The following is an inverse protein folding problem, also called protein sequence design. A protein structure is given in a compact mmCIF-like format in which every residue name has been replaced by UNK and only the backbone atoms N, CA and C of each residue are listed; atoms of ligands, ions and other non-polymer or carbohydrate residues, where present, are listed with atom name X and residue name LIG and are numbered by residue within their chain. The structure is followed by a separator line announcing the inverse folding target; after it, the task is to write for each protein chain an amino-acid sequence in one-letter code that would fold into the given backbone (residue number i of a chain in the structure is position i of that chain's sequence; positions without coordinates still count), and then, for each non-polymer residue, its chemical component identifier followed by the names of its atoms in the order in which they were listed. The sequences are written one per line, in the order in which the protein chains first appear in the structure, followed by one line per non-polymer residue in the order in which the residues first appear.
data_IF_863870799675
#
_entry.id   IF_863870799675
#
_cell.length_a   1.000
_cell.length_b   1.000
_cell.length_c   1.000
_cell.angle_alpha   90.00
_cell.angle_beta   90.00
_cell.angle_gamma   90.00
#
_symmetry.space_group_name_H-M   'P 1'
#
loop_
_entity.id
_entity.type
_entity.pdbx_description
1 polymer ?
#
# COMPACT_ATOMS: atom_id res chain seq x y z
N UNK A 1 -14.19 -6.69 -17.81
CA UNK A 1 -12.61 -6.24 -17.51
C UNK A 1 -12.61 -4.71 -16.92
N UNK A 2 -12.63 -3.71 -17.74
CA UNK A 2 -12.65 -2.45 -17.18
C UNK A 2 -13.11 -2.16 -16.13
N UNK A 3 -14.21 -2.59 -14.79
CA UNK A 3 -14.97 -2.55 -14.04
C UNK A 3 -13.72 -3.43 -13.12
N UNK A 4 -13.54 -4.05 -13.08
CA UNK A 4 -12.37 -5.17 -12.47
C UNK A 4 -11.12 -4.49 -12.19
N UNK A 5 -10.78 -3.73 -13.50
CA UNK A 5 -8.97 -2.76 -13.45
C UNK A 5 -9.49 -1.40 -12.74
N UNK A 6 -10.53 -1.01 -12.64
CA UNK A 6 -11.07 0.49 -11.87
C UNK A 6 -10.46 0.24 -10.36
N UNK A 7 -11.60 -0.96 -9.91
CA UNK A 7 -11.53 -1.68 -8.61
C UNK A 7 -10.40 -1.54 -7.99
N UNK A 8 -9.33 -2.60 -8.70
CA UNK A 8 -8.03 -2.82 -8.25
C UNK A 8 -7.40 -1.81 -8.35
N UNK A 9 -6.92 -1.08 -9.19
CA UNK A 9 -6.97 0.29 -8.86
C UNK A 9 -7.20 1.57 -8.32
N UNK A 10 -8.38 1.23 -7.45
CA UNK A 10 -9.10 2.04 -6.46
C UNK A 10 -8.38 1.68 -5.60
N UNK A 11 -8.23 0.14 -5.05
CA UNK A 11 -7.55 -0.08 -3.61
C UNK A 11 -6.36 -0.15 -3.77
N UNK A 12 -5.22 0.03 -4.43
CA UNK A 12 -4.05 0.57 -4.87
C UNK A 12 -3.91 1.88 -4.21
N UNK A 13 -4.25 2.25 -4.94
CA UNK A 13 -4.65 4.07 -4.80
C UNK A 13 -4.99 4.32 -2.83
N UNK A 14 -5.51 3.73 -2.88
CA UNK A 14 -6.38 3.37 -1.27
C UNK A 14 -5.02 3.52 -0.31
N UNK A 15 -4.82 2.20 -0.78
CA UNK A 15 -3.37 1.71 0.46
C UNK A 15 -2.31 2.91 0.21
N UNK A 16 -1.74 3.43 -0.61
CA UNK A 16 -1.14 4.35 -1.23
C UNK A 16 -1.24 5.79 -0.44
N UNK A 17 -2.21 6.09 -0.72
CA UNK A 17 -2.69 7.32 0.42
C UNK A 17 -2.62 6.87 1.75
N UNK A 18 -3.45 5.78 2.35
CA UNK A 18 -2.74 5.40 3.25
C UNK A 18 -1.25 5.10 3.91
N UNK A 19 -0.59 4.65 3.58
CA UNK A 19 0.75 4.68 3.16
C UNK A 19 1.82 5.97 3.19
N UNK A 20 0.80 7.17 2.64
CA UNK A 20 1.26 8.22 2.59
C UNK A 20 1.14 9.37 3.65
N UNK A 21 -0.28 9.17 4.67
CA UNK A 21 -0.73 9.84 5.25
C UNK A 21 0.23 9.34 6.99
N UNK A 22 0.55 8.03 6.68
CA UNK A 22 0.94 7.40 7.64
C UNK A 22 2.40 7.62 7.89
N UNK A 23 2.84 7.88 6.56
CA UNK A 23 4.35 8.58 6.93
C UNK A 23 4.34 9.85 7.28
N UNK A 24 3.16 10.74 6.79
CA UNK A 24 3.43 12.69 7.12
C UNK A 24 3.45 12.38 8.71
N UNK A 25 2.43 11.61 9.65
CA UNK A 25 2.34 11.46 10.86
C UNK A 25 3.80 11.16 11.32
N UNK A 26 4.34 9.80 11.12
CA UNK A 26 5.70 9.64 11.30
C UNK A 26 6.82 10.55 11.54
N UNK A 27 6.45 11.42 10.10
CA UNK A 27 7.42 12.63 9.97
C UNK A 27 7.06 13.53 11.05
N UNK A 28 5.85 13.96 11.35
CA UNK A 28 5.46 14.84 12.30
C UNK A 28 5.83 14.07 14.06
N UNK A 29 5.56 13.43 14.44
CA UNK A 29 6.34 12.65 15.23
C UNK A 29 7.87 12.49 15.53
N UNK A 30 8.58 12.59 14.45
CA UNK A 30 9.89 12.61 14.56
C UNK A 30 10.20 14.23 14.72
N UNK A 31 9.62 14.96 13.86
CA UNK A 31 9.79 16.33 14.61
C UNK A 31 9.33 16.82 15.90
N UNK A 32 8.57 16.10 16.71
CA UNK A 32 8.39 16.46 17.71
C UNK A 32 9.09 15.60 18.92
N UNK A 33 10.09 14.98 18.36
CA UNK A 33 11.12 14.01 19.09
C UNK A 33 10.54 12.88 19.59
N UNK A 34 9.50 12.95 19.38
CA UNK A 34 8.55 11.04 19.71
C UNK A 34 8.99 10.14 19.07
N UNK A 35 9.28 8.97 19.60
CA UNK A 35 9.92 7.62 18.90
C UNK A 35 8.96 7.27 18.42
N UNK A 36 8.77 6.44 16.78
CA UNK A 36 7.71 6.29 16.61
C UNK A 36 8.18 4.54 16.24
N UNK A 37 7.10 3.71 16.13
CA UNK A 37 7.43 2.52 15.95
C UNK A 37 6.90 2.08 14.44
N UNK A 38 7.49 1.34 13.63
CA UNK A 38 7.05 0.88 12.59
C UNK A 38 5.56 0.46 12.27
N UNK A 39 4.71 1.63 11.61
CA UNK A 39 3.42 1.52 11.26
C UNK A 39 2.68 0.25 10.42
N UNK A 40 1.78 -0.87 10.63
CA UNK A 40 1.40 -1.65 10.35
C UNK A 40 -0.39 -0.77 9.65
N UNK A 41 -0.03 -1.56 8.42
CA UNK A 41 -1.60 -1.07 7.95
C UNK A 41 -2.02 -2.57 7.47
N UNK A 42 -3.26 -3.17 7.95
CA UNK A 42 -4.39 -4.20 7.79
C UNK A 42 -4.83 -4.08 6.45
N UNK A 43 -4.65 -5.13 5.50
CA UNK A 43 -5.73 -4.84 4.25
C UNK A 43 -6.23 -6.14 4.28
N UNK A 44 -7.46 -6.51 3.85
CA UNK A 44 -8.15 -7.57 4.02
C UNK A 44 -8.42 -8.46 2.47
N UNK A 45 -6.90 -8.52 1.62
CA UNK A 45 -7.32 -9.24 0.30
C UNK A 45 -5.66 -9.16 -0.44
N UNK A 46 -4.85 -9.77 0.29
CA UNK A 46 -2.94 -9.68 -0.11
C UNK A 46 -3.34 -10.50 -1.01
N UNK A 47 -4.40 -11.60 -0.84
CA UNK A 47 -3.75 -12.24 -2.16
C UNK A 47 -4.29 -11.75 -3.61
N UNK A 48 -5.50 -10.91 -3.81
CA UNK A 48 -6.09 -10.13 -4.92
C UNK A 48 -4.85 -9.25 -4.96
N UNK A 49 -4.48 -8.51 -4.15
CA UNK A 49 -3.27 -7.70 -4.37
C UNK A 49 -2.10 -7.92 -4.89
N UNK A 50 -1.58 -9.21 -4.86
CA UNK A 50 -0.34 -9.83 -5.44
C UNK A 50 -1.06 -10.76 -7.01
N UNK A 51 -2.26 -10.88 -7.12
CA UNK A 51 -2.62 -11.29 -8.65
C UNK A 51 -2.58 -10.17 -8.86
N UNK A 52 -3.15 -9.22 -8.92
CA UNK A 52 -3.39 -7.73 -9.53
C UNK A 52 -2.33 -7.30 -9.56
N UNK A 53 -1.18 -6.98 -8.75
CA UNK A 53 0.20 -6.99 -9.06
C UNK A 53 0.83 -7.42 -10.43
N UNK A 54 0.61 -8.41 -10.39
CA UNK A 54 1.17 -9.61 -11.51
C UNK A 54 0.49 -8.46 -12.74
N UNK A 55 -1.13 -9.11 -12.62
CA UNK A 55 -1.79 -8.38 -14.20
C UNK A 55 -1.97 -7.09 -14.26
N UNK A 56 -1.25 -6.43 -13.76
CA UNK A 56 -1.10 -4.50 -13.46
C UNK A 56 0.34 -4.02 -14.32
N UNK A 57 1.29 -4.73 -13.59
CA UNK A 57 2.62 -4.89 -14.36
C UNK A 57 2.49 -5.27 -16.10
N UNK A 58 1.88 -6.24 -15.94
CA UNK A 58 1.19 -6.66 -17.74
C UNK A 58 0.65 -5.63 -18.05
N UNK A 59 -0.51 -4.91 -17.31
CA UNK A 59 -1.61 -3.68 -18.24
C UNK A 59 -0.89 -2.28 -18.45
N UNK A 60 0.40 -1.71 -18.54
CA UNK A 60 0.70 -0.63 -18.41
C UNK A 60 0.36 0.97 -18.16
N UNK A 61 -0.42 0.76 -16.85
CA UNK A 61 -0.95 2.28 -16.53
C UNK A 61 0.34 2.73 -15.57
N UNK A 62 0.67 4.25 -16.31
CA UNK A 62 1.85 5.17 -15.59
C UNK A 62 1.14 5.30 -13.85
N UNK A 63 0.19 5.71 -13.79
CA UNK A 63 -0.37 5.94 -12.21
C UNK A 63 -0.33 4.76 -11.46
N UNK A 64 -0.36 3.74 -11.90
CA UNK A 64 -0.66 2.55 -10.93
C UNK A 64 0.89 1.97 -10.67
N UNK A 65 1.45 2.28 -11.22
CA UNK A 65 2.97 1.81 -11.28
C UNK A 65 4.09 3.27 -10.34
N UNK A 66 3.69 4.09 -10.25
CA UNK A 66 4.37 4.88 -9.15
C UNK A 66 3.34 4.73 -7.38
N UNK A 67 2.35 3.99 -7.54
CA UNK A 67 1.51 3.87 -6.37
C UNK A 67 2.32 2.22 -6.66
N UNK A 68 2.24 1.63 -7.06
CA UNK A 68 3.02 0.07 -6.30
C UNK A 68 4.43 0.17 -5.96
N UNK A 69 5.34 1.16 -6.69
CA UNK A 69 6.73 1.45 -6.61
C UNK A 69 6.54 2.40 -5.12
N UNK A 70 6.13 3.58 -4.99
CA UNK A 70 5.98 3.84 -3.50
C UNK A 70 5.68 3.01 -2.39
N UNK A 71 4.38 2.18 -2.40
CA UNK A 71 4.13 1.35 -1.51
C UNK A 71 5.53 0.16 -1.54
N UNK A 72 6.23 -0.49 -2.55
CA UNK A 72 7.23 -1.49 -2.41
C UNK A 72 8.42 -0.88 -1.59
N UNK A 73 8.80 0.65 -1.93
CA UNK A 73 9.79 1.12 -1.38
C UNK A 73 9.43 1.64 0.42
N UNK A 74 8.44 2.04 0.27
CA UNK A 74 7.96 2.16 1.78
C UNK A 74 7.89 0.80 2.68
N UNK A 75 7.92 -0.27 2.14
CA UNK A 75 7.67 -1.41 2.76
C UNK A 75 9.61 -2.28 3.08
N UNK A 76 10.48 -2.05 1.84
CA UNK A 76 11.80 -2.13 1.85
C UNK A 76 12.69 -1.29 2.85
N UNK A 77 11.83 -0.13 2.86
CA UNK A 77 13.04 0.83 3.94
C UNK A 77 12.66 0.65 5.42
N UNK A 78 11.62 -0.46 5.81
CA UNK A 78 11.01 -0.97 7.45
C UNK A 78 9.87 0.48 7.70
N UNK A 79 9.74 1.24 7.10
CA UNK A 79 8.93 2.35 7.35
C UNK A 79 7.57 2.21 7.25
N UNK A 80 6.66 0.94 6.62
CA UNK A 80 5.59 0.26 6.26
C UNK A 80 5.32 -0.71 6.29
N UNK A 81 4.52 -1.75 7.19
CA UNK A 81 4.11 -2.88 7.28
C UNK A 81 2.97 -2.83 6.79
N UNK A 82 2.41 -4.04 5.51
CA UNK A 82 1.32 -4.27 5.25
C UNK A 82 1.24 -6.04 5.63
N UNK A 83 0.00 -6.37 6.54
CA UNK A 83 -0.46 -6.93 6.69
C UNK A 83 -1.81 -7.72 6.15
N UNK A 84 -2.16 -8.70 6.09
CA UNK A 84 -3.49 -9.61 5.43
C UNK A 84 -4.26 -9.50 6.92
N UNK A 85 -5.45 -9.07 6.79
CA UNK A 85 -6.32 -9.55 7.88
C UNK A 85 -7.55 -10.52 6.84
N UNK A 86 -6.89 -11.83 6.95
CA UNK A 86 -7.85 -12.84 6.51
C UNK A 86 -8.09 -13.50 7.44
N UNK A 87 -9.94 -13.57 7.72
CA UNK A 87 -10.34 -13.76 8.62
C UNK A 87 -10.03 -15.42 8.15
N UNK A 88 -9.37 -15.71 9.35
CA UNK A 88 -9.76 -17.47 9.12
C UNK A 88 -10.72 -17.81 9.84
N UNK A 89 -11.74 -18.86 9.00
CA UNK A 89 -12.93 -19.03 9.37
C UNK A 89 -12.31 -20.78 9.87
#
# INVERSE_FOLDING_TARGET
AIVAHSTIEAKYQSLAIIAAKTSWIQSLLQELHIPTLTPTIYYDDMRTMALSHNLMLHARTKHMKLYIFFLEEKMINNNLKVLDISFDE
#
